data_IF_687300212896
#
_entry.id   IF_687300212896
#
_cell.length_a   1.000
_cell.length_b   1.000
_cell.length_c   1.000
_cell.angle_alpha   90.00
_cell.angle_beta   90.00
_cell.angle_gamma   90.00
#
_symmetry.space_group_name_H-M   'P 1'
#
loop_
_entity.id
_entity.type
_entity.pdbx_description
1 polymer ?
#
# COMPACT_ATOMS: atom_id res chain seq x y z
N UNK A 1 -15.22 -9.92 -43.50
CA UNK A 1 -16.44 -8.48 -43.05
C UNK A 1 -17.53 -9.09 -42.49
N UNK A 2 -18.45 -9.58 -41.94
CA UNK A 2 -18.97 -10.57 -40.95
C UNK A 2 -18.06 -10.87 -39.87
N UNK A 3 -17.37 -11.53 -39.86
CA UNK A 3 -16.54 -12.08 -38.68
C UNK A 3 -16.22 -10.58 -37.85
N UNK A 4 -15.08 -10.20 -38.71
CA UNK A 4 -14.34 -8.65 -38.33
C UNK A 4 -15.53 -7.62 -37.21
N UNK A 5 -16.85 -7.32 -37.55
CA UNK A 5 -17.50 -6.99 -37.23
C UNK A 5 -18.09 -8.02 -35.77
N UNK A 6 -18.51 -9.14 -35.44
CA UNK A 6 -18.62 -9.89 -34.43
C UNK A 6 -17.56 -9.75 -33.60
N UNK A 7 -15.98 -10.24 -34.12
CA UNK A 7 -14.95 -10.11 -33.22
C UNK A 7 -14.74 -8.58 -32.25
N UNK A 8 -15.36 -7.80 -33.37
CA UNK A 8 -15.16 -6.60 -32.32
C UNK A 8 -16.05 -6.04 -31.66
N UNK A 9 -17.30 -6.27 -32.04
CA UNK A 9 -18.55 -6.34 -30.87
C UNK A 9 -18.08 -6.87 -29.90
N UNK A 10 -18.07 -8.22 -30.41
CA UNK A 10 -17.87 -9.37 -28.47
C UNK A 10 -16.53 -8.84 -27.98
N UNK A 11 -15.40 -8.36 -28.53
CA UNK A 11 -14.28 -7.65 -28.07
C UNK A 11 -14.58 -6.62 -27.37
N UNK A 12 -15.96 -5.59 -27.92
CA UNK A 12 -16.00 -4.64 -26.83
C UNK A 12 -17.20 -4.76 -25.78
N UNK A 13 -17.79 -5.79 -25.99
CA UNK A 13 -18.84 -6.35 -24.96
C UNK A 13 -18.63 -7.14 -23.81
N UNK A 14 -16.88 -8.27 -24.13
CA UNK A 14 -16.24 -8.49 -23.11
C UNK A 14 -15.34 -7.51 -22.37
N UNK A 15 -14.56 -6.16 -23.09
CA UNK A 15 -14.05 -5.51 -22.20
C UNK A 15 -15.28 -4.43 -21.10
N UNK A 16 -16.08 -4.32 -21.48
CA UNK A 16 -16.87 -3.04 -20.44
C UNK A 16 -17.43 -4.33 -19.74
N UNK A 17 -17.73 -5.59 -19.52
CA UNK A 17 -17.91 -6.44 -18.36
C UNK A 17 -17.04 -6.63 -17.54
N UNK A 18 -15.70 -7.09 -18.19
CA UNK A 18 -14.40 -7.09 -17.38
C UNK A 18 -14.29 -5.84 -16.44
N UNK A 19 -14.23 -4.77 -17.36
CA UNK A 19 -14.20 -3.33 -16.15
C UNK A 19 -15.19 -3.54 -15.02
N UNK A 20 -16.10 -3.53 -15.06
CA UNK A 20 -17.11 -3.23 -14.56
C UNK A 20 -16.91 -4.42 -13.44
N UNK A 21 -16.47 -5.79 -13.61
CA UNK A 21 -16.37 -6.61 -12.66
C UNK A 21 -14.95 -6.28 -11.63
N UNK A 22 -14.25 -6.04 -12.34
CA UNK A 22 -12.96 -5.09 -12.19
C UNK A 22 -13.41 -3.82 -10.90
N UNK A 23 -13.94 -3.63 -11.22
CA UNK A 23 -14.56 -1.82 -10.45
C UNK A 23 -14.79 -2.76 -8.93
N UNK A 24 -16.00 -3.60 -9.08
CA UNK A 24 -16.92 -4.18 -8.15
C UNK A 24 -16.07 -5.13 -7.03
N UNK A 25 -15.21 -5.66 -8.24
CA UNK A 25 -14.01 -6.67 -6.93
C UNK A 25 -12.87 -6.06 -6.29
N UNK A 26 -12.72 -4.89 -6.84
CA UNK A 26 -11.71 -3.81 -6.07
C UNK A 26 -12.49 -3.03 -4.94
N UNK A 27 -13.28 -2.06 -5.22
CA UNK A 27 -13.81 -1.53 -4.48
C UNK A 27 -14.75 -1.97 -3.04
N UNK A 28 -14.87 -3.82 -3.11
CA UNK A 28 -14.77 -4.33 -2.18
C UNK A 28 -14.17 -4.54 -1.51
N UNK A 29 -12.64 -4.61 -2.32
CA UNK A 29 -11.55 -5.23 -1.09
C UNK A 29 -10.92 -3.80 -0.81
N UNK A 30 -10.71 -2.75 -1.16
CA UNK A 30 -10.67 -1.23 -0.94
C UNK A 30 -10.35 -1.12 0.15
N UNK A 31 -11.58 -1.18 1.04
CA UNK A 31 -11.32 -0.85 2.54
C UNK A 31 -10.35 -1.04 3.56
N UNK A 32 -10.23 -2.92 2.76
CA UNK A 32 -9.94 -3.96 3.64
C UNK A 32 -8.48 -3.58 3.75
N UNK A 33 -7.40 -2.77 2.54
CA UNK A 33 -6.36 -2.50 2.27
C UNK A 33 -5.65 -1.06 2.78
N UNK A 34 -7.07 -0.30 3.49
CA UNK A 34 -6.67 0.95 3.73
C UNK A 34 -5.79 0.83 4.82
N UNK A 35 -5.50 0.11 5.55
CA UNK A 35 -5.12 -0.56 6.53
C UNK A 35 -3.35 -0.99 6.49
N UNK A 36 -3.15 -0.86 4.71
CA UNK A 36 -1.59 -1.20 4.86
C UNK A 36 -1.05 -0.75 4.01
N UNK A 37 0.74 -0.42 3.90
CA UNK A 37 0.73 0.89 3.65
C UNK A 37 0.81 1.09 1.71
N UNK A 38 0.75 1.60 0.70
CA UNK A 38 0.58 1.86 -0.27
C UNK A 38 0.72 0.89 -1.52
N UNK A 39 2.16 0.36 -1.48
CA UNK A 39 3.04 -0.53 -2.07
C UNK A 39 2.22 -1.71 -2.00
N UNK A 40 2.14 -2.06 -0.61
CA UNK A 40 1.42 -3.44 -0.23
C UNK A 40 0.57 -3.56 -0.36
N UNK A 41 -0.64 -2.78 -0.23
CA UNK A 41 -1.93 -2.52 -0.71
C UNK A 41 -2.18 -2.94 -2.14
N UNK A 42 -1.16 -2.10 -3.09
CA UNK A 42 -1.32 -1.99 -4.59
C UNK A 42 -0.87 -3.71 -4.88
N UNK A 43 0.02 -3.90 -4.50
CA UNK A 43 0.49 -5.62 -4.32
C UNK A 43 -0.23 -6.72 -4.00
N UNK A 44 -1.15 -6.23 -2.93
CA UNK A 44 -1.87 -7.30 -2.38
C UNK A 44 -3.67 -7.08 -2.98
N UNK A 45 -3.82 -6.30 -3.78
CA UNK A 45 -5.38 -5.68 -4.74
C UNK A 45 -4.87 -6.87 -5.98
N UNK A 46 -3.65 -6.38 -6.75
CA UNK A 46 -3.64 -7.31 -7.62
C UNK A 46 -3.25 -8.63 -7.81
N UNK A 47 -2.47 -9.02 -6.61
CA UNK A 47 -2.72 -10.30 -6.14
C UNK A 47 -4.19 -11.02 -5.89
N UNK A 48 -4.62 -10.46 -5.50
CA UNK A 48 -6.23 -10.29 -5.07
C UNK A 48 -7.08 -10.95 -6.30
N UNK A 49 -6.61 -9.96 -7.85
CA UNK A 49 -7.64 -9.98 -9.21
C UNK A 49 -6.96 -11.34 -9.55
N UNK A 50 -6.05 -11.04 -9.60
CA UNK A 50 -4.76 -12.83 -10.38
C UNK A 50 -5.91 -13.93 -9.74
N UNK A 51 -6.03 -14.21 -8.36
CA UNK A 51 -6.63 -15.28 -7.76
C UNK A 51 -8.03 -15.09 -7.81
N UNK A 52 -8.43 -13.66 -9.22
CA UNK A 52 -9.97 -14.24 -9.59
C UNK A 52 -10.48 -14.46 -10.85
N UNK A 53 -8.99 -14.66 -11.16
CA UNK A 53 -8.98 -15.04 -13.31
C UNK A 53 -8.72 -13.76 -14.08
N UNK A 54 -8.28 -12.67 -13.63
CA UNK A 54 -7.73 -12.20 -14.57
C UNK A 54 -6.70 -12.00 -14.61
N UNK A 55 -6.26 -11.59 -16.23
CA UNK A 55 -5.10 -11.30 -16.56
C UNK A 55 -4.14 -10.46 -16.14
N UNK A 56 -2.76 -11.10 -15.80
CA UNK A 56 -1.77 -9.97 -15.15
C UNK A 56 -1.56 -8.36 -16.06
N UNK A 57 -1.84 -8.03 -17.30
CA UNK A 57 -1.55 -7.10 -17.67
C UNK A 57 -2.60 -6.04 -17.89
N UNK A 58 -4.32 -6.58 -17.64
CA UNK A 58 -5.14 -5.81 -17.33
C UNK A 58 -5.04 -5.39 -16.19
N UNK A 59 -4.63 -6.69 -14.83
CA UNK A 59 -4.60 -5.84 -13.68
C UNK A 59 -3.67 -4.84 -13.63
N UNK A 60 -2.68 -4.86 -13.65
CA UNK A 60 -1.56 -4.17 -13.69
C UNK A 60 -2.18 -2.56 -14.13
N UNK A 61 -2.89 -2.21 -15.26
CA UNK A 61 -3.00 -1.55 -15.37
C UNK A 61 -4.15 -0.95 -15.13
N UNK A 62 -5.13 -2.06 -14.77
CA UNK A 62 -6.53 -1.28 -14.13
C UNK A 62 -6.28 -0.66 -12.39
N UNK A 63 -5.08 -1.59 -12.07
CA UNK A 63 -4.79 -1.07 -10.73
C UNK A 63 -3.89 0.28 -10.70
N UNK A 64 -3.34 0.23 -11.70
CA UNK A 64 -2.18 1.36 -11.74
C UNK A 64 -3.28 2.74 -12.22
N UNK A 65 -3.93 2.97 -12.88
CA UNK A 65 -4.80 3.90 -13.15
C UNK A 65 -5.86 4.04 -11.95
N UNK A 66 -5.77 3.38 -10.59
CA UNK A 66 -6.44 3.50 -9.48
C UNK A 66 -5.41 3.47 -8.22
N UNK A 67 -4.33 4.15 -8.11
CA UNK A 67 -3.42 3.98 -7.60
C UNK A 67 -3.72 5.18 -6.54
N UNK A 68 -4.55 6.32 -6.81
CA UNK A 68 -5.09 7.27 -5.76
C UNK A 68 -5.44 7.04 -4.86
N UNK A 69 -6.69 5.67 -5.10
CA UNK A 69 -7.48 5.27 -4.08
C UNK A 69 -7.11 4.94 -2.99
N UNK A 70 -5.70 4.35 -2.62
CA UNK A 70 -4.52 4.32 -1.84
C UNK A 70 -4.31 5.54 -1.40
N UNK A 71 -4.36 5.25 0.19
CA UNK A 71 -3.70 6.30 1.84
C UNK A 71 -2.23 6.63 0.53
N UNK A 72 -1.71 7.51 0.37
CA UNK A 72 -0.43 8.51 0.40
C UNK A 72 -0.50 9.89 0.80
N UNK A 73 0.89 10.22 0.72
CA UNK A 73 1.46 11.55 1.11
C UNK A 73 1.60 11.21 2.73
N UNK A 74 0.80 12.25 3.70
CA UNK A 74 0.33 12.73 4.97
C UNK A 74 -0.66 11.37 5.23
N UNK A 75 -1.40 11.25 4.60
CA UNK A 75 -2.07 9.60 5.10
C UNK A 75 -1.30 8.75 5.24
N UNK A 76 -0.56 8.69 4.75
CA UNK A 76 0.44 7.02 4.70
C UNK A 76 1.16 7.42 5.66
N UNK A 77 1.89 8.78 5.79
CA UNK A 77 3.09 9.24 6.99
C UNK A 77 2.49 8.99 8.27
N UNK A 78 1.62 9.29 8.54
CA UNK A 78 0.66 9.54 9.87
C UNK A 78 0.56 7.80 10.30
N UNK A 79 -0.03 7.08 9.29
CA UNK A 79 0.09 5.88 9.86
C UNK A 79 1.56 5.00 9.86
N UNK A 80 2.17 5.63 9.38
CA UNK A 80 3.72 5.10 9.54
C UNK A 80 4.16 5.11 10.97
N UNK A 81 3.46 6.80 11.17
CA UNK A 81 3.77 7.44 12.63
C UNK A 81 3.46 6.21 13.63
N UNK A 82 1.92 6.15 13.49
CA UNK A 82 1.65 5.50 14.43
C UNK A 82 1.83 3.38 14.65
N UNK A 83 1.81 2.98 13.26
CA UNK A 83 2.74 1.64 13.43
C UNK A 83 4.57 1.98 14.34
N UNK A 84 5.22 3.19 13.62
CA UNK A 84 6.57 2.99 14.34
C UNK A 84 6.32 3.37 15.89
N UNK A 85 5.43 4.07 16.17
CA UNK A 85 5.12 4.05 17.92
C UNK A 85 4.73 2.90 19.02
N UNK A 86 4.25 2.06 17.56
CA UNK A 86 3.81 0.58 18.10
C UNK A 86 5.02 -0.51 18.22
N UNK A 87 6.00 -0.09 17.06
CA UNK A 87 7.03 -1.05 16.62
C UNK A 87 8.34 -0.43 17.98
N UNK A 88 8.62 0.75 18.47
CA UNK A 88 9.37 1.32 19.37
C UNK A 88 8.81 1.02 20.35
N UNK A 89 7.27 0.57 21.17
CA UNK A 89 7.07 0.50 22.42
C UNK A 89 7.10 -0.84 22.57
N UNK A 90 7.03 -2.08 21.58
CA UNK A 90 7.68 -3.71 22.09
C UNK A 90 9.13 -3.38 21.84
N UNK A 91 9.58 -2.30 21.23
CA UNK A 91 11.57 -2.71 21.80
C UNK A 91 11.57 -1.74 22.94
N UNK A 92 11.13 -1.23 23.48
CA UNK A 92 11.59 -0.07 24.85
C UNK A 92 12.02 -0.91 25.01
N UNK A 93 11.91 -2.42 26.09
CA UNK A 93 12.81 -2.91 26.99
C UNK A 93 13.44 -4.28 26.26
N UNK A 94 14.37 -3.67 25.24
CA UNK A 94 14.72 -4.32 24.28
C UNK A 94 16.52 -3.87 24.99
N UNK A 95 17.36 -4.88 25.07
CA UNK A 95 18.78 -4.55 25.79
C UNK A 95 19.66 -3.86 24.46
N UNK A 96 19.10 -3.59 23.33
CA UNK A 96 19.59 -2.63 21.79
C UNK A 96 20.25 -1.58 22.39
N UNK A 97 21.69 -1.41 21.86
CA UNK A 97 22.09 -0.20 21.44
C UNK A 97 21.65 0.63 20.42
N UNK A 98 21.31 2.07 20.51
CA UNK A 98 21.13 3.09 19.73
C UNK A 98 21.06 2.88 18.24
N UNK A 99 21.70 1.94 17.10
CA UNK A 99 22.29 2.06 16.25
C UNK A 99 21.78 0.67 15.92
N UNK A 100 21.32 -0.32 16.56
CA UNK A 100 21.02 -1.83 16.68
C UNK A 100 19.82 -1.76 16.95
N UNK A 101 18.95 -0.72 17.11
CA UNK A 101 17.53 -0.51 17.62
C UNK A 101 17.33 0.06 16.38
N UNK A 102 17.81 1.41 16.02
CA UNK A 102 16.88 1.75 14.79
C UNK A 102 17.31 1.09 13.40
N UNK A 103 18.45 -0.21 13.25
CA UNK A 103 18.22 -0.93 12.41
C UNK A 103 16.76 -1.65 12.34
N UNK A 104 16.91 -2.55 13.40
CA UNK A 104 15.65 -3.28 13.98
C UNK A 104 14.17 -2.73 13.51
N UNK A 105 13.98 -1.19 14.03
CA UNK A 105 12.93 -0.61 13.47
C UNK A 105 12.96 -0.43 12.13
N UNK A 106 14.18 0.37 11.70
CA UNK A 106 13.64 0.02 10.29
C UNK A 106 13.14 -1.50 9.38
N UNK A 107 14.26 -2.57 9.43
CA UNK A 107 13.78 -3.59 9.54
C UNK A 107 12.06 -4.15 9.69
N UNK A 108 11.69 -3.79 10.97
CA UNK A 108 9.82 -4.41 11.41
C UNK A 108 9.24 -3.11 10.59
N UNK A 109 9.27 -2.07 9.85
CA UNK A 109 8.64 -1.14 9.21
C UNK A 109 8.65 -1.40 7.86
N UNK A 110 10.22 -1.92 7.00
CA UNK A 110 10.02 -2.54 6.01
C UNK A 110 9.59 -4.05 5.54
N UNK A 111 9.07 -4.83 6.90
CA UNK A 111 8.65 -5.77 6.84
C UNK A 111 7.09 -5.76 6.64
N UNK A 112 6.14 -4.69 7.30
CA UNK A 112 5.36 -4.02 7.42
C UNK A 112 4.86 -3.51 5.96
N UNK A 113 5.81 -3.11 5.17
CA UNK A 113 5.78 -2.69 3.72
C UNK A 113 5.84 -1.37 3.25
N UNK A 114 6.33 -1.06 4.66
CA UNK A 114 6.50 0.80 3.96
C UNK A 114 7.91 1.13 3.19
N UNK A 115 8.11 2.11 2.30
CA UNK A 115 9.53 2.50 1.77
C UNK A 115 10.27 2.95 2.49
N UNK A 116 11.60 2.80 2.79
CA UNK A 116 12.36 3.44 3.10
C UNK A 116 12.61 4.81 3.23
N UNK A 117 12.39 5.58 2.34
CA UNK A 117 11.96 7.11 2.79
C UNK A 117 11.06 7.52 3.51
N UNK A 118 9.67 7.07 3.24
CA UNK A 118 8.84 7.29 4.68
C UNK A 118 9.57 6.59 5.66
N UNK A 119 10.23 5.42 6.00
CA UNK A 119 10.88 5.34 7.34
C UNK A 119 11.25 6.37 7.90
N UNK A 120 12.49 6.59 7.11
CA UNK A 120 13.62 7.58 7.28
C UNK A 120 12.83 9.06 7.74
N UNK A 121 11.86 9.49 6.81
CA UNK A 121 10.83 10.81 7.06
C UNK A 121 10.49 10.66 8.38
N UNK A 122 9.76 9.63 8.94
CA UNK A 122 8.56 9.82 9.84
C UNK A 122 9.64 9.26 11.51
N UNK A 123 10.94 8.44 10.82
CA UNK A 123 11.70 8.35 12.16
C UNK A 123 12.49 10.15 12.41
N UNK A 124 12.96 10.69 11.84
CA UNK A 124 13.33 11.59 12.05
C UNK A 124 12.21 12.98 12.32
N UNK A 125 10.97 12.88 11.92
CA UNK A 125 9.98 13.85 12.40
C UNK A 125 9.73 13.57 13.86
N UNK A 126 9.86 11.88 14.61
CA UNK A 126 9.42 11.39 15.78
C UNK A 126 11.00 11.77 16.81
N UNK A 127 12.16 12.11 16.18
CA UNK A 127 13.14 12.63 16.87
C UNK A 127 12.73 13.67 17.40
N UNK A 128 12.49 14.47 16.12
CA UNK A 128 12.31 15.94 16.49
C UNK A 128 11.26 16.64 17.53
N UNK A 129 10.34 15.96 17.61
CA UNK A 129 9.22 15.99 18.60
C UNK A 129 9.52 15.95 20.00
N UNK A 130 10.73 15.29 20.00
CA UNK A 130 11.34 14.65 20.93
C UNK A 130 12.04 16.05 21.88
N UNK A 131 12.73 16.65 21.02
CA UNK A 131 13.18 17.68 21.47
C UNK A 131 12.46 19.05 21.98
N UNK A 132 11.20 18.80 21.29
CA UNK A 132 11.04 20.37 21.60
C UNK A 132 9.96 19.89 22.95
N UNK A 133 9.65 18.81 23.32
CA UNK A 133 8.64 18.80 24.35
C UNK A 133 9.79 18.25 26.14
N UNK A 134 11.00 18.47 25.70
CA UNK A 134 12.13 18.41 26.75
C UNK A 134 12.86 20.55 27.48
N UNK A 135 11.55 21.05 26.77
CA UNK A 135 11.93 22.83 26.83
C UNK A 135 10.82 23.42 27.32
N UNK A 136 9.60 22.58 27.80
CA UNK A 136 8.22 23.22 29.08
C UNK A 136 8.39 22.57 30.27
#
# INVERSE_FOLDING_TARGET
>A
MFRDYVDEAVGAIEDDAVKRNLTVLFDKKLPALHAQPREKALQTMKGYLYRKGYEPGIVFAYCDGRKSDFPAGEAEDQKAAADLAKVKRRLRDSKLDGYALKAKLVSAMMNKGYRYETIKRVMEESETDAFENDRV
#
